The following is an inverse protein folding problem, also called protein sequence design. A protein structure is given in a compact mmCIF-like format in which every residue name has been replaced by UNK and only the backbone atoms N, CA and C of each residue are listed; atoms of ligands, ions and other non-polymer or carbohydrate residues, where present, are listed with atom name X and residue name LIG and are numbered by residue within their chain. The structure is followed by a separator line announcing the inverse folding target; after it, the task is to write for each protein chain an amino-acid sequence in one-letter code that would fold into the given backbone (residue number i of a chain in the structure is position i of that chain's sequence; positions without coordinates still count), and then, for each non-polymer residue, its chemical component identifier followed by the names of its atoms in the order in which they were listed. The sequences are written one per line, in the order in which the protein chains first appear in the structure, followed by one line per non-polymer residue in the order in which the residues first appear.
data_IF_351181099314
#
_entry.id   IF_351181099314
#
_cell.length_a   1.000
_cell.length_b   1.000
_cell.length_c   1.000
_cell.angle_alpha   90.00
_cell.angle_beta   90.00
_cell.angle_gamma   90.00
#
_symmetry.space_group_name_H-M   'P 1'
#
loop_
_entity.id
_entity.type
_entity.pdbx_description
1 polymer ?
#
# COMPACT_ATOMS: atom_id res chain seq x y z
N UNK A 1 22.32 6.45 -15.05
CA UNK A 1 20.36 6.49 -13.94
C UNK A 1 21.00 6.21 -12.88
N UNK A 2 20.27 7.31 -12.01
CA UNK A 2 20.68 7.33 -10.62
C UNK A 2 19.05 6.48 -10.06
N UNK A 3 19.35 6.13 -9.45
CA UNK A 3 20.60 5.75 -7.96
C UNK A 3 19.11 4.89 -6.92
N UNK A 4 19.72 3.32 -6.89
CA UNK A 4 18.55 3.18 -6.18
C UNK A 4 17.64 3.34 -5.53
N UNK A 5 16.50 4.52 -5.77
CA UNK A 5 15.30 4.85 -5.39
C UNK A 5 14.22 3.37 -5.25
N UNK A 6 13.73 2.79 -4.26
CA UNK A 6 12.35 1.96 -3.93
C UNK A 6 11.63 2.32 -4.86
N UNK A 7 11.16 1.69 -5.63
CA UNK A 7 9.73 2.42 -6.34
C UNK A 7 8.77 3.20 -5.13
N UNK A 8 7.92 4.37 -4.88
CA UNK A 8 7.10 4.65 -3.95
C UNK A 8 6.55 5.44 -4.58
N UNK A 9 5.07 5.18 -4.26
CA UNK A 9 3.97 5.70 -4.73
C UNK A 9 3.27 6.75 -3.17
N UNK A 10 3.28 7.92 -3.40
CA UNK A 10 2.30 8.76 -2.32
C UNK A 10 0.85 8.84 -3.12
N UNK A 11 -0.20 8.21 -2.01
CA UNK A 11 -1.53 8.34 -2.12
C UNK A 11 -2.17 9.22 -1.12
N UNK A 12 -2.92 10.11 -1.63
CA UNK A 12 -4.24 10.67 -0.64
C UNK A 12 -5.55 10.17 -0.70
N UNK A 13 -6.17 9.94 0.49
CA UNK A 13 -7.92 9.47 0.43
C UNK A 13 -8.62 10.60 0.88
N UNK A 14 -9.87 10.53 0.60
CA UNK A 14 -10.44 11.17 0.62
C UNK A 14 -11.42 11.62 2.33
N UNK A 15 -11.05 10.61 2.85
CA UNK A 15 -11.32 10.47 4.51
C UNK A 15 -10.48 10.12 4.92
N UNK A 16 -9.86 10.19 6.44
CA UNK A 16 -9.51 9.12 7.10
C UNK A 16 -10.28 7.93 7.22
N UNK A 17 -9.42 6.60 6.90
CA UNK A 17 -9.95 5.38 7.04
C UNK A 17 -8.64 4.15 7.73
N UNK A 18 -9.51 3.40 7.86
CA UNK A 18 -8.64 2.17 8.42
C UNK A 18 -7.82 1.39 7.63
N UNK A 19 -6.97 1.52 6.99
CA UNK A 19 -6.18 0.87 6.16
C UNK A 19 -6.16 -0.77 6.39
N UNK A 20 -5.99 -1.17 7.55
CA UNK A 20 -5.96 -2.70 8.23
C UNK A 20 -7.09 -3.23 7.77
N UNK A 21 -8.41 -2.70 8.05
CA UNK A 21 -9.40 -3.34 7.81
C UNK A 21 -10.03 -2.81 6.56
N UNK A 22 -9.63 -2.04 6.14
CA UNK A 22 -9.68 -1.64 4.13
C UNK A 22 -9.17 -2.84 3.57
N UNK A 23 -7.87 -3.73 4.30
CA UNK A 23 -7.10 -4.81 3.33
C UNK A 23 -7.62 -6.32 4.43
N UNK A 24 -8.26 -5.96 4.75
CA UNK A 24 -9.05 -7.44 5.57
C UNK A 24 -10.46 -7.42 4.53
N UNK A 25 -10.87 -6.19 4.48
CA UNK A 25 -12.26 -6.46 3.15
C UNK A 25 -11.63 -6.89 2.19
N UNK A 26 -10.93 -6.55 1.33
CA UNK A 26 -10.45 -6.87 -0.04
C UNK A 26 -9.65 -8.62 0.45
N UNK A 27 -9.18 -8.69 1.66
CA UNK A 27 -8.51 -10.00 1.70
C UNK A 27 -6.78 -10.02 1.15
N UNK A 28 -6.37 -9.05 1.21
CA UNK A 28 -5.25 -8.63 1.04
C UNK A 28 -4.09 -8.66 2.46
N UNK A 29 -3.66 -10.02 2.63
CA UNK A 29 -2.69 -10.13 2.91
C UNK A 29 -1.89 -9.00 4.05
N UNK A 30 -1.47 -8.86 5.21
CA UNK A 30 -0.70 -7.85 5.97
C UNK A 30 -0.34 -8.11 7.02
N UNK A 31 0.68 -7.64 7.45
CA UNK A 31 1.80 -7.92 8.57
C UNK A 31 1.64 -6.43 9.43
N UNK A 32 1.29 -6.17 10.55
CA UNK A 32 1.55 -4.91 11.34
C UNK A 32 3.22 -5.06 11.52
N UNK A 33 3.59 -4.20 11.39
CA UNK A 33 5.22 -3.62 12.27
C UNK A 33 4.50 -2.36 13.21
N UNK A 34 4.15 -1.78 12.79
CA UNK A 34 3.80 -0.54 13.87
C UNK A 34 2.15 0.57 13.75
N UNK A 35 2.43 1.33 15.08
CA UNK A 35 0.83 2.42 14.39
C UNK A 35 0.86 2.95 12.93
N UNK A 36 1.87 3.05 12.80
CA UNK A 36 2.62 4.18 11.49
C UNK A 36 2.37 3.09 10.42
N UNK A 37 2.98 2.00 10.23
CA UNK A 37 3.69 0.91 8.92
C UNK A 37 2.77 -0.30 9.41
N UNK A 38 2.48 -1.10 8.12
CA UNK A 38 2.60 -2.20 8.40
C UNK A 38 2.99 -2.53 6.68
N UNK A 39 3.37 -3.77 6.61
CA UNK A 39 3.51 -4.89 5.45
C UNK A 39 2.90 -5.74 4.60
N UNK A 40 2.49 -5.19 3.48
CA UNK A 40 1.52 -5.85 2.98
C UNK A 40 1.80 -6.88 1.58
N UNK A 41 1.68 -8.09 1.17
CA UNK A 41 1.95 -8.87 0.02
C UNK A 41 0.61 -8.88 -0.60
N UNK A 42 1.18 -8.43 -2.14
CA UNK A 42 0.08 -7.80 -3.14
C UNK A 42 0.81 -8.83 -4.25
N UNK A 43 0.25 -9.49 -4.91
CA UNK A 43 0.13 -10.51 -6.16
C UNK A 43 1.82 -11.02 -6.10
N UNK A 44 1.99 -11.52 -5.06
CA UNK A 44 3.48 -12.06 -4.15
C UNK A 44 4.53 -10.93 -4.30
N UNK A 45 4.25 -9.84 -4.39
CA UNK A 45 4.80 -8.65 -4.13
C UNK A 45 4.95 -8.25 -3.08
N UNK A 46 6.18 -7.81 -2.27
CA UNK A 46 6.33 -7.36 -0.49
C UNK A 46 5.96 -5.75 -0.68
N UNK A 47 4.97 -4.57 -0.41
CA UNK A 47 4.41 -3.81 -0.40
C UNK A 47 5.13 -3.22 1.10
N UNK A 48 5.24 -2.27 1.35
CA UNK A 48 5.14 -1.41 2.36
C UNK A 48 4.40 -0.13 2.28
N UNK A 49 3.49 0.24 3.52
CA UNK A 49 2.37 1.13 3.69
C UNK A 49 2.68 1.84 4.44
N UNK A 50 3.14 3.17 4.48
CA UNK A 50 3.16 4.03 5.71
C UNK A 50 2.47 4.96 5.67
N UNK A 51 1.60 5.45 6.55
CA UNK A 51 0.77 6.39 7.23
C UNK A 51 1.92 7.54 7.15
N UNK A 52 1.52 8.40 6.36
CA UNK A 52 2.31 9.74 5.97
C UNK A 52 1.46 10.76 7.65
N UNK A 53 0.09 10.97 7.25
CA UNK A 53 -0.71 11.76 8.66
C UNK A 53 -1.42 10.64 9.56
N UNK A 54 -0.86 10.82 10.76
CA UNK A 54 -1.07 9.97 11.87
C UNK A 54 -1.26 8.40 11.91
N UNK A 55 -2.29 7.91 11.92
CA UNK A 55 -2.24 5.82 11.74
C UNK A 55 -2.44 4.98 11.14
N UNK A 56 -1.61 4.01 10.53
CA UNK A 56 -2.62 3.11 9.67
C UNK A 56 -4.31 2.61 9.53
N UNK A 57 -4.29 2.91 10.95
CA UNK A 57 -6.33 2.83 11.44
C UNK A 57 -6.79 3.87 10.85
N UNK A 58 -6.37 5.24 11.04
CA UNK A 58 -7.01 6.35 11.00
C UNK A 58 -6.26 7.14 9.79
N UNK A 59 -5.60 7.27 8.35
CA UNK A 59 -4.83 8.19 7.91
C UNK A 59 -5.55 8.47 6.50
N UNK A 60 -5.23 9.58 6.12
CA UNK A 60 -5.72 9.98 4.88
C UNK A 60 -4.23 10.04 3.84
N UNK A 61 -3.34 9.96 4.46
CA UNK A 61 -2.09 10.39 3.65
C UNK A 61 -1.06 8.97 3.96
N UNK A 62 -1.38 8.23 2.82
CA UNK A 62 -0.02 6.90 2.89
C UNK A 62 0.93 6.96 1.76
N UNK A 63 1.66 6.62 1.92
CA UNK A 63 3.08 6.28 1.01
C UNK A 63 3.09 4.30 1.01
N UNK A 64 2.80 3.99 -0.28
CA UNK A 64 3.29 2.57 -0.49
C UNK A 64 4.78 2.60 -1.26
N UNK A 65 5.68 2.08 -0.72
CA UNK A 65 7.17 1.14 -1.13
C UNK A 65 6.81 -0.29 -1.59
N UNK A 66 7.39 -0.18 -2.72
CA UNK A 66 7.73 -1.85 -2.82
C UNK A 66 9.22 -1.90 -2.78
N UNK A 67 8.79 -3.44 -1.39
CA UNK A 67 10.01 -3.56 -1.56
C UNK A 67 10.77 -4.86 -1.72
N UNK A 68 10.23 -5.73 -2.21
CA UNK A 68 10.11 -6.48 -3.18
C UNK A 68 9.30 -7.18 -4.58
N UNK A 69 9.81 -7.06 -5.80
CA UNK A 69 8.86 -7.34 -6.76
C UNK A 69 8.70 -9.01 -6.76
N UNK A 70 7.20 -9.22 -7.52
CA UNK A 70 7.12 -10.81 -7.46
C UNK A 70 8.34 -11.43 -8.47
N UNK A 71 8.77 -12.83 -7.75
CA UNK A 71 9.68 -13.33 -8.34
C UNK A 71 9.36 -14.21 -9.58
N UNK A 72 10.25 -13.58 -10.71
CA UNK A 72 9.66 -14.31 -12.17
C UNK A 72 8.33 -13.24 -12.73
N UNK A 73 8.16 -12.00 -12.46
CA UNK A 73 7.03 -11.28 -12.87
C UNK A 73 8.09 -9.76 -13.53
N UNK A 74 7.49 -9.71 -14.58
CA UNK A 74 8.22 -8.54 -14.84
C UNK A 74 6.99 -6.89 -14.99
N UNK A 75 5.88 -7.26 -14.21
CA UNK A 75 5.07 -5.82 -14.27
C UNK A 75 5.85 -5.02 -13.52
N UNK A 76 5.76 -3.67 -14.26
CA UNK A 76 6.44 -2.11 -13.62
C UNK A 76 6.10 -2.30 -12.03
N UNK A 77 6.96 -1.92 -11.94
CA UNK A 77 6.89 -2.26 -10.15
C UNK A 77 6.22 -0.42 -10.00
N UNK A 78 6.27 0.39 -10.61
CA UNK A 78 4.73 1.38 -10.41
C UNK A 78 3.45 0.95 -11.03
N UNK A 79 3.17 0.25 -11.87
CA UNK A 79 1.66 -0.61 -12.39
C UNK A 79 1.99 -1.21 -10.95
N UNK A 80 2.28 -2.35 -10.35
CA UNK A 80 1.45 -2.87 -8.46
C UNK A 80 1.59 -1.93 -7.79
N UNK A 81 2.18 -1.33 -8.00
CA UNK A 81 1.98 0.38 -7.03
C UNK A 81 0.55 0.92 -7.42
N UNK A 82 0.39 1.24 -8.58
CA UNK A 82 -0.95 1.73 -8.92
C UNK A 82 -2.00 0.77 -9.09
N UNK A 83 -1.91 -0.34 -8.75
CA UNK A 83 -2.88 -1.24 -9.08
C UNK A 83 -3.02 -1.23 -7.40
N UNK A 84 -2.19 -1.50 -6.44
CA UNK A 84 -2.49 -1.82 -5.27
C UNK A 84 -3.30 -0.57 -4.56
N UNK A 85 -2.66 0.79 -4.93
CA UNK A 85 -3.51 1.83 -4.54
C UNK A 85 -5.05 2.65 -4.98
N UNK A 86 -4.96 2.06 -6.14
CA UNK A 86 -6.22 1.61 -6.82
C UNK A 86 -7.43 0.86 -6.56
N UNK A 87 -7.19 -0.34 -6.11
CA UNK A 87 -7.91 -1.38 -5.44
C UNK A 87 -8.14 -0.81 -3.78
N UNK A 88 -7.24 -0.24 -3.32
CA UNK A 88 -7.53 -0.10 -1.98
C UNK A 88 -8.52 1.81 -1.82
N UNK A 89 -8.49 2.61 -2.90
CA UNK A 89 -9.50 3.66 -2.93
C UNK A 89 -10.52 3.01 -3.35
N UNK A 90 -10.60 1.71 -4.52
CA UNK A 90 -12.19 1.46 -4.51
C UNK A 90 -12.99 0.79 -3.49
N UNK A 91 -12.00 -0.27 -2.52
CA UNK A 91 -12.42 -0.60 -0.79
C UNK A 91 -12.95 0.55 -0.13
N UNK A 92 -12.38 2.06 -0.54
CA UNK A 92 -12.96 2.66 0.58
C UNK A 92 -14.02 3.36 0.19
N UNK A 93 -14.36 2.96 -1.21
CA UNK A 93 -15.70 3.67 -1.77
C UNK A 93 -17.04 2.99 -1.71
N UNK A 94 -16.69 1.08 -0.87
CA UNK A 94 -17.72 0.34 -0.80
C UNK A 94 -18.67 1.05 0.85
N UNK A 95 -19.98 0.86 0.69
CA UNK A 95 -20.71 1.77 1.63
C UNK A 95 -20.89 0.45 2.41
#
# INVERSE_FOLDING_TARGET
MTADEMPMQHCTLPEPIDIKDTLERVGIEHLDVDEERTVVIYQQAILKVIATDGRITATQELDVELWEAAPGSTPDPDAVLTAFTDELVTATNIP
#
